data_IF_313568103157
#
_entry.id   IF_313568103157
#
_cell.length_a   1.000
_cell.length_b   1.000
_cell.length_c   1.000
_cell.angle_alpha   90.00
_cell.angle_beta   90.00
_cell.angle_gamma   90.00
#
_symmetry.space_group_name_H-M   'P 1'
#
loop_
_entity.id
_entity.type
_entity.pdbx_description
1 polymer ?
#
# COMPACT_ATOMS: atom_id res chain seq x y z
N UNK A 1 -28.31 -8.14 -19.12
CA UNK A 1 -28.00 -8.41 -17.64
C UNK A 1 -29.13 -8.29 -16.81
N UNK A 2 -30.07 -8.99 -16.23
CA UNK A 2 -31.28 -8.57 -15.38
C UNK A 2 -30.67 -8.10 -14.30
N UNK A 3 -31.61 -7.13 -13.38
CA UNK A 3 -30.92 -6.68 -12.13
C UNK A 3 -31.22 -7.57 -11.28
N UNK A 4 -30.30 -8.34 -10.41
CA UNK A 4 -30.22 -8.90 -9.44
C UNK A 4 -30.93 -8.04 -8.21
N UNK A 5 -31.84 -8.97 -7.36
CA UNK A 5 -32.28 -8.74 -6.44
C UNK A 5 -31.78 -8.49 -5.39
N UNK A 6 -32.12 -7.06 -4.97
CA UNK A 6 -31.83 -6.50 -3.61
C UNK A 6 -31.61 -7.52 -2.34
N UNK A 7 -31.94 -8.18 -2.27
CA UNK A 7 -31.97 -9.51 -1.26
C UNK A 7 -30.82 -10.61 -1.87
N UNK A 8 -30.29 -10.68 -2.89
CA UNK A 8 -29.43 -11.37 -3.16
C UNK A 8 -28.13 -10.50 -3.36
N UNK A 9 -27.92 -8.98 -3.46
CA UNK A 9 -26.93 -8.17 -2.54
C UNK A 9 -26.54 -8.00 -1.60
N UNK A 10 -27.87 -8.24 -0.70
CA UNK A 10 -27.57 -8.44 0.89
C UNK A 10 -27.14 -9.81 1.50
N UNK A 11 -27.45 -10.91 0.38
CA UNK A 11 -26.93 -11.91 0.87
C UNK A 11 -25.12 -12.16 0.09
N UNK A 12 -24.92 -11.21 -0.45
CA UNK A 12 -23.29 -11.11 -1.12
C UNK A 12 -22.58 -10.55 0.22
N UNK A 13 -23.15 -9.33 0.23
CA UNK A 13 -22.60 -8.77 1.58
C UNK A 13 -22.30 -9.28 2.80
N UNK A 14 -22.97 -10.04 3.28
CA UNK A 14 -22.89 -11.05 4.23
C UNK A 14 -21.86 -11.72 4.34
N UNK A 15 -21.76 -12.21 2.99
CA UNK A 15 -21.17 -13.95 2.70
C UNK A 15 -19.70 -12.93 2.86
N UNK A 16 -19.15 -11.86 2.27
CA UNK A 16 -18.13 -10.88 1.88
C UNK A 16 -17.77 -10.64 3.66
N UNK A 17 -18.97 -10.31 4.57
CA UNK A 17 -18.10 -9.93 6.16
C UNK A 17 -18.47 -11.39 6.60
N UNK A 18 -18.83 -12.47 6.26
CA UNK A 18 -18.04 -13.97 6.86
C UNK A 18 -16.66 -14.19 6.66
N UNK A 19 -16.03 -13.76 5.09
CA UNK A 19 -14.88 -14.17 4.35
C UNK A 19 -14.04 -13.35 5.24
N UNK A 20 -14.03 -12.18 5.10
CA UNK A 20 -13.52 -10.67 6.14
C UNK A 20 -13.08 -11.84 7.72
N UNK A 21 -14.00 -12.15 8.17
CA UNK A 21 -13.76 -12.80 9.74
C UNK A 21 -13.12 -13.56 9.70
N UNK A 22 -13.51 -14.65 9.04
CA UNK A 22 -12.87 -16.20 9.02
C UNK A 22 -11.65 -15.85 7.71
N UNK A 23 -10.91 -14.93 7.70
CA UNK A 23 -9.66 -14.47 7.26
C UNK A 23 -9.51 -15.37 5.65
N UNK A 24 -10.29 -15.27 5.18
CA UNK A 24 -9.96 -16.25 3.64
C UNK A 24 -10.60 -14.97 2.82
N UNK A 25 -9.31 -14.65 2.14
CA UNK A 25 -8.83 -13.20 1.47
C UNK A 25 -9.19 -13.57 0.08
N UNK A 26 -8.84 -14.77 -0.48
CA UNK A 26 -9.71 -14.82 -1.84
C UNK A 26 -10.95 -15.18 -1.81
N UNK A 27 -11.87 -16.06 -1.41
CA UNK A 27 -13.22 -16.01 -1.43
C UNK A 27 -13.51 -14.53 -1.22
N UNK A 28 -12.93 -13.72 0.24
CA UNK A 28 -13.41 -12.20 -0.04
C UNK A 28 -13.61 -11.92 -1.32
N UNK A 29 -12.10 -11.42 -2.12
CA UNK A 29 -12.08 -11.02 -3.22
C UNK A 29 -12.76 -11.26 -3.99
N UNK A 30 -13.48 -12.38 -4.37
CA UNK A 30 -14.32 -13.00 -5.50
C UNK A 30 -15.42 -13.00 -5.00
N UNK A 31 -16.29 -12.37 -4.18
CA UNK A 31 -17.43 -12.44 -3.52
C UNK A 31 -17.32 -11.01 -3.43
N UNK A 32 -16.63 -9.97 -3.49
CA UNK A 32 -16.37 -8.12 -3.60
C UNK A 32 -16.76 -8.47 -4.60
N UNK A 33 -15.36 -9.37 -5.99
CA UNK A 33 -16.13 -8.75 -7.51
C UNK A 33 -17.52 -8.94 -8.01
N UNK A 34 -18.15 -9.86 -7.51
CA UNK A 34 -19.79 -10.04 -7.58
C UNK A 34 -20.28 -9.18 -7.20
N UNK A 35 -20.36 -8.67 -6.26
CA UNK A 35 -20.90 -7.80 -5.60
C UNK A 35 -20.83 -6.19 -5.73
N UNK A 36 -19.69 -5.85 -6.13
CA UNK A 36 -19.54 -4.83 -7.04
C UNK A 36 -20.05 -4.74 -7.83
N UNK A 37 -20.38 -5.83 -9.13
CA UNK A 37 -20.64 -6.19 -10.44
C UNK A 37 -22.15 -5.31 -10.36
N UNK A 38 -22.70 -6.21 -9.07
CA UNK A 38 -24.24 -5.64 -8.81
C UNK A 38 -24.33 -4.46 -8.39
N UNK A 39 -23.42 -3.98 -8.21
CA UNK A 39 -23.38 -2.46 -7.46
C UNK A 39 -24.20 -2.31 -6.20
N UNK A 40 -23.60 -3.04 -5.32
CA UNK A 40 -23.02 -2.98 -4.26
C UNK A 40 -22.38 -1.79 -3.70
N UNK A 41 -22.96 -1.30 -2.18
CA UNK A 41 -22.77 0.06 -1.96
C UNK A 41 -21.86 0.81 -0.58
N UNK A 42 -21.83 -1.14 -0.28
CA UNK A 42 -21.18 -1.25 1.41
C UNK A 42 -19.73 -0.32 1.61
N UNK A 43 -19.50 0.73 1.68
CA UNK A 43 -18.46 1.65 1.86
C UNK A 43 -17.22 0.60 2.89
N UNK A 44 -17.93 0.05 3.56
CA UNK A 44 -17.17 -1.19 4.60
C UNK A 44 -16.56 -2.06 3.92
N UNK A 45 -16.93 -2.59 3.01
CA UNK A 45 -16.62 -3.72 2.25
C UNK A 45 -15.56 -3.16 0.97
N UNK A 46 -15.69 -1.95 0.43
CA UNK A 46 -14.58 -1.40 -0.30
C UNK A 46 -13.47 -0.80 0.29
N UNK A 47 -13.71 -0.41 1.66
CA UNK A 47 -12.06 0.09 2.27
C UNK A 47 -11.31 -1.32 3.29
N UNK A 48 -12.00 -2.21 3.29
CA UNK A 48 -11.27 -3.50 3.84
C UNK A 48 -10.42 -4.06 2.25
N UNK A 49 -11.46 -4.21 1.05
CA UNK A 49 -11.10 -4.28 -0.19
C UNK A 49 -9.18 -3.75 -0.20
N UNK A 50 -9.92 -2.67 0.09
CA UNK A 50 -8.51 -1.13 -0.66
C UNK A 50 -7.30 -2.16 0.55
N UNK A 51 -7.95 -2.04 1.39
CA UNK A 51 -6.52 -2.28 2.69
C UNK A 51 -6.00 -3.58 2.13
N UNK A 52 -6.88 -5.03 2.03
CA UNK A 52 -5.91 -6.27 1.39
C UNK A 52 -5.38 -5.62 0.31
N UNK A 53 -5.53 -4.82 -0.81
CA UNK A 53 -4.62 -4.55 -1.77
C UNK A 53 -3.71 -3.86 -1.31
N UNK A 54 -3.42 -2.91 -0.82
CA UNK A 54 -2.49 -2.08 -0.36
C UNK A 54 -1.10 -3.34 1.14
N UNK A 55 -1.93 -4.33 1.56
CA UNK A 55 -1.43 -5.26 2.40
C UNK A 55 -0.65 -6.46 1.28
N UNK A 56 -0.84 -7.15 0.06
CA UNK A 56 -0.55 -7.24 -0.42
C UNK A 56 0.25 -6.69 -1.59
N UNK A 57 1.09 -5.24 -2.18
CA UNK A 57 1.06 -4.68 -2.19
C UNK A 57 0.77 -4.45 -4.00
N UNK A 58 -0.33 -4.26 -3.91
CA UNK A 58 -0.98 -4.69 -5.36
C UNK A 58 -1.34 -3.25 -5.20
N UNK A 59 -0.71 -2.17 -5.34
CA UNK A 59 -1.16 -0.45 -6.17
C UNK A 59 -1.85 -0.30 -7.47
N UNK A 60 -1.76 -0.89 -8.60
CA UNK A 60 -2.10 -0.82 -9.44
C UNK A 60 -3.62 -0.86 -8.92
N UNK A 61 -4.41 -2.34 -8.84
CA UNK A 61 -5.30 -2.54 -8.40
C UNK A 61 -6.27 -1.34 -6.97
N UNK A 62 -5.30 -1.16 -6.32
CA UNK A 62 -5.32 -0.06 -5.43
C UNK A 62 -5.87 1.14 -5.97
N UNK A 63 -5.44 2.00 -6.22
CA UNK A 63 -5.30 2.94 -7.35
C UNK A 63 -6.81 2.82 -8.42
N UNK A 64 -7.36 1.98 -9.03
CA UNK A 64 -7.99 1.53 -10.01
C UNK A 64 -9.87 1.93 -8.85
N UNK A 65 -9.43 0.92 -7.83
CA UNK A 65 -10.62 1.03 -7.14
C UNK A 65 -10.74 2.11 -6.33
N UNK A 66 -9.92 3.16 -5.90
CA UNK A 66 -9.62 4.49 -5.84
C UNK A 66 -10.60 5.47 -6.63
N UNK A 67 -10.19 5.03 -7.87
CA UNK A 67 -11.23 5.89 -8.72
C UNK A 67 -12.40 5.16 -8.85
N UNK A 68 -12.98 4.57 -8.27
CA UNK A 68 -14.67 4.13 -8.25
C UNK A 68 -15.03 4.83 -6.96
N UNK A 69 -14.75 5.24 -6.33
CA UNK A 69 -15.33 5.74 -5.37
C UNK A 69 -15.83 7.01 -5.14
N UNK A 70 -17.26 7.37 -4.77
CA UNK A 70 -17.64 8.36 -5.28
C UNK A 70 -17.70 9.45 -4.28
N UNK A 71 -17.64 10.68 -4.42
CA UNK A 71 -17.53 11.73 -3.34
C UNK A 71 -18.33 11.91 -2.59
N UNK A 72 -19.18 10.63 -2.31
CA UNK A 72 -20.30 10.75 -1.13
C UNK A 72 -19.09 9.47 -0.28
N UNK A 73 -18.90 8.52 -0.53
CA UNK A 73 -18.33 7.61 -0.15
C UNK A 73 -16.83 8.28 -0.11
N UNK A 74 -15.87 9.08 -0.03
CA UNK A 74 -14.78 9.57 0.33
C UNK A 74 -15.41 10.13 2.16
N UNK A 75 -16.35 10.57 1.98
CA UNK A 75 -16.70 11.12 3.53
C UNK A 75 -16.60 10.03 4.64
N UNK A 76 -16.88 8.83 4.44
CA UNK A 76 -16.95 7.82 5.05
C UNK A 76 -15.42 7.48 5.85
N UNK A 77 -15.49 7.44 6.75
CA UNK A 77 -14.60 6.93 7.97
C UNK A 77 -13.71 5.74 7.61
N UNK A 78 -14.13 4.61 7.20
CA UNK A 78 -13.56 3.42 6.36
C UNK A 78 -12.75 3.83 5.57
N UNK A 79 -12.97 4.61 4.57
CA UNK A 79 -12.84 5.01 3.48
C UNK A 79 -11.30 6.01 3.93
N UNK A 80 -11.18 6.74 4.80
CA UNK A 80 -11.05 7.91 4.82
C UNK A 80 -9.75 7.44 5.63
N UNK A 81 -9.67 6.34 6.81
CA UNK A 81 -8.65 5.79 7.51
C UNK A 81 -7.98 5.27 6.02
N UNK A 82 -8.37 4.14 5.56
CA UNK A 82 -7.70 3.28 4.39
C UNK A 82 -6.80 4.25 3.63
N UNK A 83 -7.21 5.43 3.06
CA UNK A 83 -6.60 6.47 2.29
C UNK A 83 -5.38 7.23 3.50
N UNK A 84 -5.64 7.14 4.38
CA UNK A 84 -4.97 7.36 5.63
C UNK A 84 -3.53 6.47 6.20
N UNK A 85 -3.83 5.42 5.91
CA UNK A 85 -2.80 3.76 5.95
C UNK A 85 -2.12 3.96 5.08
N UNK A 86 -2.33 4.31 3.17
CA UNK A 86 -2.03 4.74 2.67
C UNK A 86 -0.94 5.75 2.33
N UNK A 87 -1.34 6.55 3.14
CA UNK A 87 -0.84 8.39 3.12
C UNK A 87 0.44 7.83 3.94
N UNK A 88 0.28 7.04 5.17
CA UNK A 88 1.56 6.47 5.98
C UNK A 88 2.93 5.68 5.12
N UNK A 89 2.12 4.22 4.59
CA UNK A 89 2.84 4.19 3.92
C UNK A 89 3.84 4.35 3.00
N UNK A 90 3.52 5.76 2.01
CA UNK A 90 3.97 5.82 1.03
C UNK A 90 4.91 7.08 1.61
N UNK A 91 4.40 8.32 3.08
CA UNK A 91 5.49 8.38 3.71
C UNK A 91 6.73 8.15 4.53
N UNK A 92 6.45 6.57 4.69
CA UNK A 92 7.18 5.76 5.33
C UNK A 92 7.31 6.29 6.82
N UNK A 93 5.89 6.23 7.63
CA UNK A 93 5.86 6.34 8.48
C UNK A 93 4.92 5.39 9.41
N UNK A 94 6.00 4.88 9.92
CA UNK A 94 5.68 3.69 10.32
C UNK A 94 5.26 3.58 11.38
N UNK A 95 5.48 4.41 12.27
CA UNK A 95 5.40 4.95 13.81
C UNK A 95 4.29 5.07 13.67
N UNK A 96 3.05 5.53 13.09
CA UNK A 96 1.79 5.90 13.25
C UNK A 96 1.15 4.46 12.64
N UNK A 97 1.22 3.62 11.66
CA UNK A 97 1.03 2.84 11.34
C UNK A 97 0.68 1.60 12.20
N UNK A 98 2.20 1.40 13.30
CA UNK A 98 1.95 0.93 14.56
C UNK A 98 1.12 1.49 15.32
N UNK A 99 0.84 2.37 15.72
CA UNK A 99 -0.29 3.02 16.50
C UNK A 99 -1.55 2.63 16.37
N UNK A 100 -1.93 2.49 15.29
CA UNK A 100 -3.37 2.21 14.31
C UNK A 100 -3.63 0.90 14.98
N UNK A 101 -1.98 -0.36 14.97
CA UNK A 101 -2.69 -1.65 14.53
C UNK A 101 -3.28 -1.72 15.88
N UNK A 102 -2.16 -1.17 17.18
CA UNK A 102 -2.21 -1.08 18.26
C UNK A 102 -3.36 -0.92 18.76
N UNK A 103 -4.18 0.16 18.24
CA UNK A 103 -5.77 1.53 18.57
C UNK A 103 -6.87 0.39 17.93
N UNK A 104 -6.50 -0.74 16.67
CA UNK A 104 -8.06 -1.25 16.16
C UNK A 104 -8.26 -2.31 17.33
N UNK A 105 -9.88 -2.54 17.13
CA UNK A 105 -10.44 -3.75 17.37
C UNK A 105 -10.92 -4.54 17.01
N UNK A 106 -10.49 -5.11 15.02
CA UNK A 106 -10.73 -5.78 14.62
C UNK A 106 -9.61 -6.46 14.63
N UNK A 107 -8.97 -7.54 14.72
CA UNK A 107 -8.08 -8.89 14.34
C UNK A 107 -7.78 -8.56 12.68
N UNK A 108 -8.47 -8.66 11.76
CA UNK A 108 -8.46 -9.10 10.70
C UNK A 108 -8.19 -7.47 10.14
N UNK A 109 -7.97 -6.59 10.46
CA UNK A 109 -7.14 -5.04 10.79
C UNK A 109 -5.86 -4.97 10.97
N UNK A 110 -5.54 -5.34 12.41
CA UNK A 110 -4.59 -5.76 12.40
C UNK A 110 -3.35 -7.06 11.82
N UNK A 111 -3.73 -7.97 11.32
CA UNK A 111 -2.82 -8.61 10.39
C UNK A 111 -2.72 -7.94 9.45
N UNK A 112 -3.80 -7.11 8.22
CA UNK A 112 -3.41 -6.48 7.25
C UNK A 112 -2.47 -4.93 7.54
N UNK A 113 -2.71 -4.23 8.57
CA UNK A 113 -1.45 -3.20 8.66
C UNK A 113 -0.21 -4.18 9.14
N UNK A 114 0.07 -5.18 10.26
CA UNK A 114 1.20 -5.95 10.05
C UNK A 114 1.70 -6.27 9.06
N UNK A 115 1.12 -6.77 8.10
CA UNK A 115 1.71 -7.47 6.78
C UNK A 115 2.19 -5.96 5.86
N UNK A 116 1.63 -4.92 5.99
CA UNK A 116 1.85 -3.15 4.74
C UNK A 116 3.29 -3.06 5.86
N UNK A 117 3.05 -3.00 7.22
CA UNK A 117 4.41 -2.94 7.85
C UNK A 117 5.58 -3.26 7.40
N UNK A 118 5.44 -5.05 7.62
CA UNK A 118 6.62 -5.55 7.08
C UNK A 118 7.07 -5.47 5.67
N UNK A 119 6.23 -4.98 5.06
CA UNK A 119 6.30 -5.11 3.25
C UNK A 119 7.32 -3.81 3.49
N UNK A 120 7.43 -2.35 4.12
CA UNK A 120 7.77 -1.45 4.10
C UNK A 120 9.33 -1.23 4.70
N UNK A 121 9.03 -2.37 5.77
CA UNK A 121 10.66 -2.44 6.42
C UNK A 121 11.06 -2.91 5.49
N UNK A 122 10.88 -3.89 5.11
CA UNK A 122 11.31 -5.23 4.06
C UNK A 122 12.12 -4.32 2.82
N UNK A 123 11.39 -3.65 2.15
CA UNK A 123 11.64 -2.09 1.39
C UNK A 123 12.61 -1.64 1.51
N UNK A 124 12.66 -0.82 2.83
CA UNK A 124 13.82 -0.05 3.32
C UNK A 124 15.29 -0.47 3.41
N UNK A 125 15.23 -1.86 4.09
CA UNK A 125 15.90 -2.49 4.17
C UNK A 125 16.93 -2.72 3.00
N UNK A 126 16.32 -3.10 1.85
CA UNK A 126 16.35 -3.67 0.20
C UNK A 126 17.20 -2.36 -0.24
N UNK A 127 16.61 -1.17 0.06
CA UNK A 127 17.54 -0.17 -0.45
C UNK A 127 18.64 0.60 0.65
N UNK A 128 18.92 0.10 1.76
CA UNK A 128 20.09 0.18 2.38
C UNK A 128 21.17 -0.92 1.66
N UNK A 129 20.57 -2.02 1.01
CA UNK A 129 22.30 -2.91 1.36
C UNK A 129 22.52 -2.31 0.15
N UNK A 130 21.51 -1.84 -1.37
CA UNK A 130 21.74 -1.55 -2.37
C UNK A 130 22.82 -0.34 -2.29
N UNK A 131 22.63 0.31 -1.32
CA UNK A 131 23.46 1.45 -1.24
C UNK A 131 25.22 1.65 -0.50
N UNK A 132 25.51 0.34 -0.02
CA UNK A 132 26.32 0.13 0.70
C UNK A 132 27.28 -1.41 -0.67
N UNK A 133 26.83 -1.69 -1.57
CA UNK A 133 27.21 -2.08 -2.73
C UNK A 133 27.67 -1.66 -3.65
N UNK A 134 27.38 -0.44 -3.50
CA UNK A 134 27.67 0.96 -4.58
C UNK A 134 29.01 1.72 -3.91
N UNK A 135 29.11 1.22 -2.68
CA UNK A 135 30.36 2.55 -2.28
C UNK A 135 31.37 2.00 -3.10
N UNK A 136 31.94 2.78 -3.87
CA UNK A 136 33.46 3.10 -5.25
C UNK A 136 34.28 3.43 -3.65
N UNK A 137 34.96 3.00 -3.51
CA UNK A 137 36.40 3.11 -2.80
C UNK A 137 36.75 4.23 -2.57
N UNK A 138 36.99 4.90 -1.37
CA UNK A 138 37.48 6.33 -1.30
C UNK A 138 38.47 6.49 -2.04
N UNK A 139 39.45 5.66 -1.87
CA UNK A 139 41.03 5.61 -2.72
C UNK A 139 40.82 5.56 -3.86
N UNK A 140 39.64 5.26 -4.98
CA UNK A 140 39.58 5.80 -6.05
C UNK A 140 39.18 7.18 -6.38
N UNK A 141 38.61 8.29 -5.88
CA UNK A 141 38.46 9.20 -5.83
C UNK A 141 39.37 10.02 -5.80
N UNK A 142 40.35 9.99 -4.58
CA UNK A 142 41.21 11.06 -4.41
C UNK A 142 42.71 11.18 -5.29
N UNK A 143 42.71 9.54 -6.30
CA UNK A 143 43.52 9.47 -7.64
C UNK A 143 42.79 10.47 -8.49
N UNK A 144 41.36 10.16 -8.91
CA UNK A 144 40.82 10.68 -10.15
C UNK A 144 40.45 12.53 -10.04
N UNK A 145 40.34 13.17 -8.77
CA UNK A 145 40.54 14.32 -8.51
C UNK A 145 42.48 14.95 -8.26
N UNK A 146 42.78 13.81 -7.99
CA UNK A 146 44.49 14.36 -7.97
C UNK A 146 45.00 14.72 -9.74
N UNK A 147 44.87 13.58 -10.46
CA UNK A 147 45.08 14.02 -11.94
C UNK A 147 44.25 14.92 -12.57
N UNK A 148 42.36 15.19 -12.48
CA UNK A 148 42.04 16.17 -12.77
C UNK A 148 42.73 17.76 -12.50
N UNK A 149 42.93 17.83 -11.20
CA UNK A 149 44.06 18.93 -10.55
C UNK A 149 45.48 19.32 -11.33
N UNK A 150 46.12 17.89 -11.67
CA UNK A 150 47.28 18.19 -12.60
C UNK A 150 47.38 18.28 -13.91
N UNK A 151 46.31 17.93 -14.35
CA UNK A 151 45.94 18.71 -15.43
C UNK A 151 45.37 20.04 -15.75
N UNK A 152 44.73 20.28 -15.00
CA UNK A 152 44.09 22.07 -14.95
C UNK A 152 45.64 23.33 -14.75
N UNK A 153 46.42 22.48 -14.05
CA UNK A 153 47.37 23.38 -13.58
C UNK A 153 48.96 23.04 -14.67
N UNK A 154 48.95 22.29 -15.38
CA UNK A 154 49.96 22.39 -16.74
C UNK A 154 49.20 22.84 -18.43
N UNK A 155 48.36 23.29 -18.04
CA UNK A 155 47.22 23.83 -19.09
C UNK A 155 47.35 25.14 -19.24
N UNK A 156 47.37 25.94 -18.38
CA UNK A 156 47.34 27.45 -18.25
C UNK A 156 49.47 28.41 -18.42
N UNK A 157 49.94 27.18 -19.27
CA UNK A 157 51.12 27.90 -19.52
C UNK A 157 51.39 28.52 -20.93
N UNK A 158 51.43 29.85 -21.39
CA UNK A 158 50.89 30.28 -22.53
C UNK A 158 52.40 31.83 -21.75
#
# INVERSE_FOLDING_TARGET
MSPMSEAKIKSLEKICLENIKSFSYDEFELNFNLYSTFKGKSSYLKAYMLLLLLSQNRQIDYYKLVESISYEELEDENIKMVLFIERCTNTGNLGKLESMKKESRFSEFKEMIGKIIELNRTYSESLTKKTVENHIPQSQTEHHIKTALHISLNSHGF
#
